data_IF_411371224478
#
_entry.id   IF_411371224478
#
_cell.length_a   1.000
_cell.length_b   1.000
_cell.length_c   1.000
_cell.angle_alpha   90.00
_cell.angle_beta   90.00
_cell.angle_gamma   90.00
#
_symmetry.space_group_name_H-M   'P 1'
#
loop_
_entity.id
_entity.type
_entity.pdbx_description
1 polymer ?
#
# COMPACT_ATOMS: atom_id res chain seq x y z
N UNK A 1 -8.41 -14.02 23.16
CA UNK A 1 -10.13 -15.10 23.33
C UNK A 1 -9.96 -16.48 22.52
N UNK A 2 -10.21 -17.53 22.89
CA UNK A 2 -10.07 -19.27 22.20
C UNK A 2 -10.69 -18.75 21.02
N UNK A 3 -10.18 -19.99 19.83
CA UNK A 3 -10.51 -19.99 18.73
C UNK A 3 -12.16 -20.78 18.62
N UNK A 4 -12.91 -20.46 17.81
CA UNK A 4 -14.08 -21.97 17.76
C UNK A 4 -14.01 -22.24 16.58
N UNK A 5 -14.63 -24.01 16.50
CA UNK A 5 -15.35 -24.20 15.38
C UNK A 5 -17.09 -24.37 15.76
N UNK A 6 -17.92 -24.55 14.84
CA UNK A 6 -18.88 -24.90 14.67
C UNK A 6 -19.31 -25.85 13.95
N UNK A 7 -19.91 -27.09 14.83
CA UNK A 7 -20.23 -28.68 15.09
C UNK A 7 -21.72 -28.87 15.36
N UNK A 8 -22.41 -29.01 14.11
CA UNK A 8 -24.18 -29.48 14.43
C UNK A 8 -24.76 -27.97 15.04
N UNK A 9 -23.89 -26.54 14.39
CA UNK A 9 -24.37 -25.16 15.23
C UNK A 9 -24.26 -24.70 16.44
N UNK A 10 -23.52 -26.34 17.14
CA UNK A 10 -22.56 -25.44 18.63
C UNK A 10 -21.19 -24.87 18.45
N UNK A 11 -20.80 -23.98 19.17
CA UNK A 11 -19.59 -23.52 18.90
C UNK A 11 -18.63 -23.95 19.91
N UNK A 12 -17.98 -25.08 19.66
CA UNK A 12 -17.19 -25.57 20.37
C UNK A 12 -15.54 -25.26 20.09
N UNK A 13 -14.85 -25.15 21.30
CA UNK A 13 -13.39 -24.45 21.57
C UNK A 13 -12.61 -25.42 20.52
N UNK A 14 -11.71 -25.11 19.93
CA UNK A 14 -10.81 -25.88 19.32
C UNK A 14 -9.64 -26.39 20.09
N UNK A 15 -9.54 -27.80 19.64
CA UNK A 15 -8.33 -28.60 20.62
C UNK A 15 -7.01 -28.05 20.12
N UNK A 16 -5.86 -28.28 21.14
CA UNK A 16 -4.28 -27.94 20.76
C UNK A 16 -3.53 -28.35 19.33
N UNK A 17 -4.31 -29.35 18.90
CA UNK A 17 -3.78 -30.08 17.57
C UNK A 17 -4.63 -29.30 16.67
N UNK A 18 -6.45 -29.24 16.92
CA UNK A 18 -6.33 -28.28 15.73
C UNK A 18 -6.30 -26.42 15.26
N UNK A 19 -5.25 -26.23 16.84
CA UNK A 19 -5.05 -24.89 16.48
C UNK A 19 -3.81 -24.96 16.17
N UNK A 20 -2.65 -25.89 16.24
CA UNK A 20 -1.04 -26.17 15.87
C UNK A 20 -1.92 -25.98 13.88
N UNK A 21 -2.76 -27.13 14.00
CA UNK A 21 -2.34 -27.49 12.52
C UNK A 21 -3.43 -26.07 11.19
N UNK A 22 -3.91 -24.83 12.41
CA UNK A 22 -4.49 -23.85 11.76
C UNK A 22 -3.00 -23.15 12.09
N UNK A 23 -2.42 -23.05 12.32
CA UNK A 23 -0.84 -21.73 12.96
C UNK A 23 -0.29 -22.63 11.53
N UNK A 24 -0.42 -23.83 11.55
CA UNK A 24 1.22 -24.52 10.53
C UNK A 24 0.05 -24.05 8.66
N UNK A 25 -0.90 -24.00 8.89
CA UNK A 25 -1.80 -24.28 7.79
C UNK A 25 -1.39 -22.15 7.45
N UNK A 26 -1.92 -21.39 8.51
CA UNK A 26 -1.37 -20.27 8.09
C UNK A 26 0.06 -19.35 8.08
N UNK A 27 0.89 -20.53 8.39
CA UNK A 27 2.55 -19.94 8.56
C UNK A 27 2.48 -20.28 6.58
N UNK A 28 2.16 -21.38 6.18
CA UNK A 28 2.10 -21.78 4.86
C UNK A 28 2.08 -21.14 4.37
N UNK A 29 0.78 -20.50 4.15
CA UNK A 29 -0.09 -19.78 3.49
C UNK A 29 0.71 -18.45 3.54
N UNK A 30 1.36 -17.76 4.49
CA UNK A 30 2.22 -16.65 4.69
C UNK A 30 3.18 -16.71 4.19
N UNK A 31 3.83 -17.69 3.62
CA UNK A 31 5.05 -17.91 3.16
C UNK A 31 4.92 -18.38 1.43
N UNK A 32 3.73 -18.35 1.28
CA UNK A 32 3.57 -18.53 -0.83
C UNK A 32 3.45 -17.65 -1.00
N UNK A 33 4.35 -17.38 -1.48
CA UNK A 33 4.61 -15.82 -2.65
C UNK A 33 3.91 -16.15 -3.85
N UNK A 34 3.18 -16.98 -4.51
CA UNK A 34 2.93 -17.42 -5.70
C UNK A 34 1.79 -16.40 -5.83
N UNK A 35 1.11 -15.49 -5.04
CA UNK A 35 0.04 -14.50 -5.37
C UNK A 35 0.65 -13.50 -5.52
N UNK A 36 1.29 -12.64 -4.73
CA UNK A 36 2.38 -11.96 -4.76
C UNK A 36 3.31 -11.58 -6.02
N UNK A 37 3.77 -12.80 -6.65
CA UNK A 37 4.30 -12.79 -7.98
C UNK A 37 3.38 -12.43 -9.06
N UNK A 38 1.95 -13.24 -8.66
CA UNK A 38 1.09 -13.17 -9.80
C UNK A 38 0.50 -11.61 -9.78
N UNK A 39 0.48 -10.80 -8.53
CA UNK A 39 -0.05 -9.64 -8.64
C UNK A 39 1.18 -8.42 -8.68
N UNK A 40 2.42 -8.60 -8.75
CA UNK A 40 3.44 -7.86 -9.34
C UNK A 40 3.15 -7.57 -10.90
N UNK A 41 3.34 -9.38 -11.33
CA UNK A 41 3.46 -9.20 -12.68
C UNK A 41 2.41 -8.29 -13.62
N UNK A 42 0.85 -8.43 -12.32
CA UNK A 42 -0.09 -8.07 -12.99
C UNK A 42 0.07 -6.32 -13.24
N UNK A 43 0.79 -5.56 -12.22
CA UNK A 43 1.33 -4.38 -12.00
C UNK A 43 2.38 -3.44 -12.90
N UNK A 44 3.52 -4.79 -13.30
CA UNK A 44 4.21 -4.74 -14.18
C UNK A 44 3.56 -4.55 -15.63
N UNK A 45 2.87 -5.01 -15.90
CA UNK A 45 1.97 -5.43 -17.10
C UNK A 45 1.31 -4.20 -17.36
N UNK A 46 0.42 -3.85 -16.38
CA UNK A 46 -0.46 -2.23 -16.32
C UNK A 46 0.37 -1.11 -16.57
N UNK A 47 1.66 -1.35 -16.34
CA UNK A 47 2.44 -0.32 -16.47
C UNK A 47 3.49 -0.48 -17.70
N UNK A 48 3.33 -1.25 -18.54
CA UNK A 48 4.49 -1.16 -19.28
C UNK A 48 4.05 -0.63 -20.93
N UNK A 49 3.12 0.52 -20.89
CA UNK A 49 3.41 1.02 -21.93
C UNK A 49 3.83 2.64 -21.19
N UNK A 50 4.38 2.72 -20.07
CA UNK A 50 5.25 3.85 -20.10
C UNK A 50 6.45 4.03 -20.07
N UNK A 51 7.47 2.93 -20.55
CA UNK A 51 8.22 2.45 -21.32
C UNK A 51 8.15 2.65 -22.54
N UNK A 52 7.33 3.01 -23.40
CA UNK A 52 7.24 3.25 -24.87
C UNK A 52 7.29 4.33 -25.38
N UNK A 53 8.61 4.51 -26.52
CA UNK A 53 9.25 5.72 -26.78
C UNK A 53 8.22 7.19 -26.81
N UNK A 54 6.97 6.98 -27.21
CA UNK A 54 5.99 8.21 -27.68
C UNK A 54 4.77 7.80 -26.27
N UNK A 55 4.97 7.79 -25.14
CA UNK A 55 3.98 7.31 -24.10
C UNK A 55 4.21 8.74 -23.62
N UNK A 56 2.48 9.07 -23.34
CA UNK A 56 2.36 10.19 -22.67
C UNK A 56 2.32 10.26 -21.05
N UNK A 57 3.52 10.66 -20.67
CA UNK A 57 3.59 10.12 -19.04
C UNK A 57 2.88 11.59 -17.86
N UNK A 58 2.95 12.67 -18.46
CA UNK A 58 2.21 13.97 -17.58
C UNK A 58 3.13 14.72 -17.36
N UNK A 59 3.23 14.71 -15.80
CA UNK A 59 4.34 15.66 -15.37
C UNK A 59 5.73 14.70 -14.56
N UNK A 60 5.45 13.23 -14.71
CA UNK A 60 6.14 12.27 -14.44
C UNK A 60 7.16 11.53 -15.55
N UNK A 61 8.24 11.11 -15.45
CA UNK A 61 9.35 10.92 -16.27
C UNK A 61 9.55 9.40 -16.58
N UNK A 62 10.34 8.83 -17.40
CA UNK A 62 10.13 7.97 -17.61
C UNK A 62 11.20 7.02 -16.71
N UNK A 63 12.19 7.53 -16.09
CA UNK A 63 13.14 7.57 -14.59
C UNK A 63 12.43 6.93 -13.72
N UNK A 64 10.99 7.79 -13.31
CA UNK A 64 10.50 8.06 -12.14
C UNK A 64 9.63 6.49 -12.37
N UNK A 65 9.24 5.82 -13.52
CA UNK A 65 8.45 4.82 -13.71
C UNK A 65 9.33 3.69 -13.91
N UNK A 66 10.46 3.25 -13.86
CA UNK A 66 11.14 2.97 -14.41
C UNK A 66 11.94 2.49 -12.72
N UNK A 67 11.85 3.08 -11.61
CA UNK A 67 12.15 2.98 -10.58
C UNK A 67 11.19 2.30 -9.75
N UNK A 68 10.13 2.67 -10.11
CA UNK A 68 8.75 2.26 -9.63
C UNK A 68 8.63 0.56 -9.72
N UNK A 69 9.18 0.21 -11.53
CA UNK A 69 8.86 -0.89 -11.90
C UNK A 69 9.83 -1.93 -11.57
N UNK A 70 11.09 -1.59 -11.17
CA UNK A 70 12.23 -2.13 -10.46
C UNK A 70 11.96 -2.22 -8.85
N UNK A 71 11.30 -1.65 -8.04
CA UNK A 71 10.74 -1.96 -7.10
C UNK A 71 9.68 -2.75 -7.02
N UNK A 72 8.89 -2.68 -7.82
CA UNK A 72 8.28 -4.39 -8.05
C UNK A 72 8.68 -5.79 -8.39
N UNK A 73 9.78 -5.29 -9.16
CA UNK A 73 10.57 -6.41 -9.43
C UNK A 73 11.54 -7.22 -8.57
N UNK A 74 12.03 -5.97 -7.23
CA UNK A 74 12.57 -6.70 -6.22
C UNK A 74 11.76 -6.92 -5.06
N UNK A 75 10.66 -6.88 -5.08
CA UNK A 75 9.36 -7.83 -3.88
C UNK A 75 9.94 -8.81 -3.43
N UNK A 76 9.34 -9.76 -4.59
CA UNK A 76 10.08 -11.18 -3.98
C UNK A 76 11.42 -11.55 -3.48
N UNK A 77 12.36 -10.73 -3.54
CA UNK A 77 13.37 -10.71 -3.46
C UNK A 77 14.09 -9.92 -2.09
N UNK A 78 13.51 -9.53 -1.45
CA UNK A 78 12.86 -8.08 -0.16
C UNK A 78 12.37 -8.88 0.56
N UNK A 79 11.16 -9.46 0.18
CA UNK A 79 10.07 -9.94 1.07
C UNK A 79 10.19 -11.72 1.34
N UNK A 80 10.24 -12.29 1.82
CA UNK A 80 9.75 -13.63 2.17
C UNK A 80 8.31 -13.81 2.92
N UNK A 81 7.81 -13.42 3.19
CA UNK A 81 5.74 -13.54 3.70
C UNK A 81 5.33 -12.66 2.88
N UNK A 82 3.97 -12.97 2.45
CA UNK A 82 2.89 -12.21 1.92
C UNK A 82 2.64 -11.11 3.04
N UNK A 83 2.60 -11.72 4.49
CA UNK A 83 2.24 -10.92 5.65
C UNK A 83 3.10 -9.19 5.37
N UNK A 84 4.17 -9.75 5.13
CA UNK A 84 5.37 -8.18 5.41
C UNK A 84 5.61 -7.57 3.72
N UNK A 85 4.91 -7.96 2.76
CA UNK A 85 4.80 -6.98 1.70
C UNK A 85 4.17 -5.64 1.60
N UNK A 86 4.86 -5.10 1.23
CA UNK A 86 4.51 -2.97 1.17
C UNK A 86 4.94 -2.86 -0.27
N UNK A 87 3.61 -2.67 -0.95
CA UNK A 87 3.62 -2.35 -2.39
C UNK A 87 4.09 -0.83 -2.43
N UNK A 88 5.41 -0.71 -3.64
CA UNK A 88 5.78 0.45 -3.92
C UNK A 88 4.31 1.27 -4.50
N UNK A 89 4.51 2.55 -4.64
CA UNK A 89 3.11 3.70 -5.01
C UNK A 89 3.77 3.70 -6.50
N UNK A 90 2.68 3.99 -7.33
CA UNK A 90 3.10 4.51 -9.00
C UNK A 90 3.68 6.10 -8.55
N UNK A 91 4.32 6.90 -9.09
CA UNK A 91 4.86 8.09 -9.45
C UNK A 91 3.69 9.07 -9.18
N UNK A 92 2.47 8.68 -9.81
CA UNK A 92 1.27 9.51 -9.79
C UNK A 92 0.38 9.66 -8.41
N UNK A 93 0.91 8.06 -8.07
CA UNK A 93 -0.19 7.64 -6.08
C UNK A 93 1.26 8.66 -4.78
N UNK A 94 2.09 7.83 -5.51
CA UNK A 94 3.07 9.36 -4.67
C UNK A 94 3.11 10.74 -4.98
N UNK A 95 3.14 11.44 -5.59
CA UNK A 95 2.58 12.90 -5.99
C UNK A 95 1.48 13.19 -5.54
N UNK A 96 0.45 12.42 -5.49
CA UNK A 96 -1.08 12.81 -5.10
C UNK A 96 -0.95 12.52 -2.93
N UNK A 97 -0.35 11.41 -2.97
CA UNK A 97 -0.40 11.37 -1.33
C UNK A 97 1.00 12.83 -0.80
N UNK A 98 2.02 13.37 -1.32
CA UNK A 98 2.60 14.38 -0.90
C UNK A 98 2.05 15.48 -1.11
N UNK A 99 0.99 15.77 -2.19
CA UNK A 99 0.35 16.61 -1.95
C UNK A 99 -0.94 17.10 -1.18
N UNK A 100 -1.30 15.89 -0.68
CA UNK A 100 -2.39 15.54 0.48
C UNK A 100 -1.55 16.21 1.97
N UNK A 101 -0.51 15.48 2.15
CA UNK A 101 0.25 15.39 3.33
C UNK A 101 0.66 16.84 3.23
N UNK A 102 1.09 17.53 2.46
CA UNK A 102 1.29 19.46 2.59
C UNK A 102 0.11 20.24 3.05
N UNK A 103 -1.07 19.72 2.46
CA UNK A 103 -2.22 20.29 2.87
C UNK A 103 -2.89 19.90 4.15
N UNK A 104 -1.99 18.72 4.57
CA UNK A 104 -2.83 18.41 6.12
C UNK A 104 -1.78 19.24 7.03
N UNK A 105 -0.41 19.28 6.66
CA UNK A 105 0.66 19.92 7.45
C UNK A 105 0.47 21.47 7.66
N UNK A 106 -0.01 21.93 6.77
CA UNK A 106 -0.40 23.23 6.64
C UNK A 106 -1.95 23.79 7.40
N UNK A 107 -2.87 22.35 6.89
CA UNK A 107 -3.87 22.76 8.40
C UNK A 107 -3.83 22.79 9.93
N UNK A 108 -3.10 21.80 9.89
CA UNK A 108 -2.30 21.48 11.00
C UNK A 108 -1.49 22.69 11.97
N UNK A 109 -0.46 23.27 11.44
CA UNK A 109 0.26 23.97 11.99
C UNK A 109 -0.79 25.73 11.87
N UNK A 110 -1.37 25.66 11.22
CA UNK A 110 -2.91 26.48 11.48
C UNK A 110 -3.33 26.54 12.33
N UNK A 111 -3.78 25.19 13.19
CA UNK A 111 -4.29 25.17 14.41
C UNK A 111 -3.70 25.40 15.17
N UNK A 112 -2.75 24.63 15.60
CA UNK A 112 -1.62 24.76 16.37
C UNK A 112 -1.28 26.21 16.96
N UNK A 113 -0.97 27.19 15.93
CA UNK A 113 -0.92 28.16 16.27
C UNK A 113 -1.94 28.95 17.03
N UNK A 114 -3.27 28.29 16.68
CA UNK A 114 -4.70 29.26 17.57
C UNK A 114 -5.05 29.77 16.24
N UNK A 115 -5.10 30.05 15.09
CA UNK A 115 -5.98 29.99 13.75
C UNK A 115 -6.97 29.29 13.86
N UNK A 116 -8.08 30.34 12.93
CA UNK A 116 -9.37 29.45 12.94
C UNK A 116 -9.47 28.35 11.69
N UNK A 117 -10.54 27.33 12.05
CA UNK A 117 -10.67 26.66 10.89
C UNK A 117 -10.46 26.95 9.81
N UNK A 118 -11.10 28.08 8.72
CA UNK A 118 -11.56 29.01 8.07
C UNK A 118 -9.91 28.88 7.48
N UNK A 119 -8.86 29.62 8.71
CA UNK A 119 -7.76 29.95 8.42
C UNK A 119 -6.80 28.96 7.95
N UNK A 120 -7.51 27.64 8.49
CA UNK A 120 -6.54 26.41 8.17
C UNK A 120 -6.92 25.74 6.97
N UNK A 121 -8.32 25.61 6.47
CA UNK A 121 -8.62 25.33 5.03
C UNK A 121 -8.29 26.52 4.41
N UNK A 122 -8.04 27.37 4.09
CA UNK A 122 -7.48 28.56 3.56
C UNK A 122 -5.88 28.14 3.43
N UNK A 123 -4.90 27.59 3.83
CA UNK A 123 -3.85 27.55 4.09
C UNK A 123 -3.66 25.64 3.83
N UNK A 124 -4.11 24.82 3.95
CA UNK A 124 -4.42 23.73 3.04
C UNK A 124 -4.89 23.78 1.51
N UNK A 125 -5.41 24.39 1.31
CA UNK A 125 -6.10 24.81 -0.23
C UNK A 125 -4.86 25.32 -0.70
N UNK A 126 -4.03 26.61 0.00
CA UNK A 126 -3.33 27.33 -0.73
C UNK A 126 -1.45 26.56 -0.67
N UNK A 127 -1.47 24.98 -0.26
CA UNK A 127 -0.48 24.45 0.06
C UNK A 127 -0.54 23.06 -0.96
N UNK A 128 -1.45 22.76 -1.17
CA UNK A 128 -2.16 21.89 -2.39
C UNK A 128 -1.76 22.32 -3.64
N UNK A 129 -2.34 23.48 -3.41
CA UNK A 129 -1.96 24.39 -4.67
C UNK A 129 -0.70 25.11 -5.05
N UNK A 130 0.13 24.59 -4.58
CA UNK A 130 1.40 25.30 -4.56
C UNK A 130 2.60 24.21 -5.13
N UNK A 131 1.82 22.55 -4.41
CA UNK A 131 2.56 21.52 -4.70
C UNK A 131 2.57 21.07 -6.48
#
# INVERSE_FOLDING_TARGET
MPRMKVVNGEYIELTPEEEAELEAMAEAYDLDMSMVRSDRNARLAGSDWTQLGDASLGAHTVEEWQAYRQALKDIPQTYTRVSEVVWPETPVEEAARLVREAGDAAFAAVVESGGSIEEAEAARDAAIAAA
#
